data_IF_792939783689
#
_entry.id   IF_792939783689
#
_cell.length_a   1.000
_cell.length_b   1.000
_cell.length_c   1.000
_cell.angle_alpha   90.00
_cell.angle_beta   90.00
_cell.angle_gamma   90.00
#
_symmetry.space_group_name_H-M   'P 1'
#
loop_
_entity.id
_entity.type
_entity.pdbx_description
1 polymer ?
#
# COMPACT_ATOMS: atom_id res chain seq x y z
N UNK A 1 -5.06 -14.12 -11.10
CA UNK A 1 -6.13 -15.24 -11.86
C UNK A 1 -6.82 -14.28 -12.55
N UNK A 2 -7.47 -13.65 -11.74
CA UNK A 2 -8.69 -12.45 -12.33
C UNK A 2 -8.52 -11.30 -12.96
N UNK A 3 -7.31 -10.94 -13.19
CA UNK A 3 -6.98 -10.05 -14.35
C UNK A 3 -6.90 -9.61 -15.66
N UNK A 4 -6.74 -11.13 -16.15
CA UNK A 4 -7.61 -11.34 -17.80
C UNK A 4 -8.72 -11.27 -18.15
N UNK A 5 -9.25 -11.42 -16.99
CA UNK A 5 -11.26 -11.54 -16.73
C UNK A 5 -11.68 -10.04 -16.85
N UNK A 6 -11.12 -9.51 -15.90
CA UNK A 6 -10.93 -7.62 -15.28
C UNK A 6 -10.78 -7.04 -16.88
N UNK A 7 -9.20 -7.16 -17.52
CA UNK A 7 -9.55 -6.49 -18.65
C UNK A 7 -10.10 -6.83 -19.97
N UNK A 8 -11.10 -8.15 -20.28
CA UNK A 8 -11.49 -8.64 -21.38
C UNK A 8 -13.29 -7.97 -21.02
N UNK A 9 -13.69 -8.19 -20.07
CA UNK A 9 -14.66 -7.85 -18.90
C UNK A 9 -14.98 -6.31 -18.99
N UNK A 10 -13.54 -5.60 -18.29
CA UNK A 10 -13.66 -3.99 -18.31
C UNK A 10 -13.93 -3.10 -18.92
N UNK A 11 -13.97 -3.43 -20.59
CA UNK A 11 -14.30 -3.01 -21.73
C UNK A 11 -16.12 -2.67 -22.01
N UNK A 12 -16.05 -3.87 -22.05
CA UNK A 12 -18.04 -4.64 -22.22
C UNK A 12 -18.24 -4.01 -21.40
N UNK A 13 -18.46 -4.60 -19.97
CA UNK A 13 -19.03 -3.68 -18.41
C UNK A 13 -18.45 -3.34 -17.43
N UNK A 14 -18.25 -2.56 -17.31
CA UNK A 14 -16.85 -1.60 -16.46
C UNK A 14 -17.42 -1.62 -15.09
N UNK A 15 -18.42 -1.58 -14.28
CA UNK A 15 -19.19 -1.85 -13.00
C UNK A 15 -18.70 -3.78 -12.45
N UNK A 16 -19.25 -4.49 -13.38
CA UNK A 16 -18.82 -5.68 -13.22
C UNK A 16 -17.27 -6.24 -13.13
N UNK A 17 -16.44 -5.20 -14.31
CA UNK A 17 -14.77 -5.18 -14.26
C UNK A 17 -14.33 -4.77 -13.24
N UNK A 18 -14.72 -3.48 -12.14
CA UNK A 18 -14.17 -3.13 -11.04
C UNK A 18 -14.47 -4.05 -9.90
N UNK A 19 -15.80 -4.75 -9.78
CA UNK A 19 -15.70 -5.51 -8.82
C UNK A 19 -15.31 -6.77 -8.64
N UNK A 20 -15.03 -7.83 -10.11
CA UNK A 20 -14.32 -9.14 -10.35
C UNK A 20 -12.85 -9.07 -10.00
N UNK A 21 -12.30 -7.57 -10.05
CA UNK A 21 -10.74 -8.02 -9.20
C UNK A 21 -10.87 -7.30 -7.80
N UNK A 22 -11.92 -7.04 -7.60
CA UNK A 22 -12.08 -6.34 -5.75
C UNK A 22 -12.71 -7.55 -4.78
N UNK A 23 -12.39 -6.75 -3.67
CA UNK A 23 -13.13 -8.25 -2.12
C UNK A 23 -14.34 -8.68 -2.95
N UNK A 24 -15.16 -8.28 -3.86
CA UNK A 24 -16.27 -8.64 -3.92
C UNK A 24 -16.51 -9.21 -5.07
N UNK A 25 -15.40 -9.71 -5.77
CA UNK A 25 -15.16 -10.34 -7.17
C UNK A 25 -15.64 -11.72 -7.37
N UNK A 26 -15.55 -12.94 -6.03
CA UNK A 26 -16.55 -13.78 -5.98
C UNK A 26 -18.24 -14.05 -6.22
N UNK A 27 -18.35 -13.25 -5.62
CA UNK A 27 -19.59 -13.18 -5.47
C UNK A 27 -20.28 -12.58 -6.90
N UNK A 28 -19.63 -11.44 -7.29
CA UNK A 28 -19.86 -10.88 -9.12
C UNK A 28 -19.50 -12.14 -9.72
N UNK A 29 -18.54 -12.90 -9.50
CA UNK A 29 -18.11 -14.37 -10.17
C UNK A 29 -19.02 -14.75 -10.20
N UNK A 30 -19.80 -15.66 -9.39
CA UNK A 30 -21.16 -16.83 -9.05
C UNK A 30 -22.34 -15.88 -10.19
N UNK A 31 -22.47 -14.59 -9.80
CA UNK A 31 -23.27 -14.04 -11.08
C UNK A 31 -23.33 -14.25 -12.28
N UNK A 32 -21.79 -13.83 -12.76
CA UNK A 32 -21.48 -14.01 -14.14
C UNK A 32 -21.56 -15.46 -14.67
N UNK A 33 -21.19 -16.63 -13.97
CA UNK A 33 -21.10 -17.98 -14.16
C UNK A 33 -22.32 -18.59 -14.23
N UNK A 34 -23.19 -18.39 -13.00
CA UNK A 34 -24.72 -18.30 -13.39
C UNK A 34 -25.43 -18.00 -14.79
N UNK A 35 -24.77 -16.62 -15.20
CA UNK A 35 -25.49 -16.16 -15.88
C UNK A 35 -25.20 -16.72 -17.74
N UNK A 36 -24.02 -17.46 -17.76
CA UNK A 36 -23.26 -18.26 -18.85
C UNK A 36 -23.76 -19.59 -18.43
N UNK A 37 -23.90 -20.27 -17.52
CA UNK A 37 -24.02 -21.42 -17.33
C UNK A 37 -23.11 -22.44 -17.03
N UNK A 38 -21.57 -21.56 -16.55
CA UNK A 38 -20.43 -22.45 -16.60
C UNK A 38 -20.09 -22.38 -15.05
N UNK A 39 -19.01 -22.99 -15.15
CA UNK A 39 -18.54 -23.61 -13.15
C UNK A 39 -18.28 -22.08 -12.59
N UNK A 40 -18.27 -21.85 -11.46
CA UNK A 40 -17.94 -20.27 -10.81
C UNK A 40 -16.46 -20.63 -10.99
N UNK A 41 -15.55 -20.53 -11.79
CA UNK A 41 -14.00 -20.59 -11.45
C UNK A 41 -13.33 -19.25 -12.54
N UNK A 42 -12.35 -18.67 -11.93
CA UNK A 42 -12.22 -18.02 -13.53
C UNK A 42 -11.94 -18.73 -14.39
N UNK A 43 -11.28 -19.57 -14.61
CA UNK A 43 -10.71 -20.31 -15.74
C UNK A 43 -11.73 -20.84 -16.84
N UNK A 44 -13.04 -21.14 -15.91
CA UNK A 44 -14.17 -21.84 -16.74
C UNK A 44 -15.06 -20.28 -17.49
N UNK A 45 -15.46 -19.28 -16.42
CA UNK A 45 -15.34 -18.09 -17.25
C UNK A 45 -15.10 -17.69 -18.23
N UNK A 46 -13.47 -17.54 -17.95
CA UNK A 46 -12.20 -17.19 -19.18
C UNK A 46 -12.64 -17.96 -20.31
N UNK A 47 -12.80 -19.28 -20.43
CA UNK A 47 -13.12 -19.55 -21.75
C UNK A 47 -14.25 -19.92 -21.93
N UNK A 48 -15.30 -19.78 -21.13
CA UNK A 48 -16.67 -19.47 -22.11
C UNK A 48 -16.40 -18.30 -22.74
N UNK A 49 -15.96 -17.19 -22.01
CA UNK A 49 -16.16 -15.79 -23.10
C UNK A 49 -15.10 -15.53 -24.06
N UNK A 50 -14.18 -16.57 -24.21
CA UNK A 50 -13.03 -16.63 -25.26
C UNK A 50 -13.87 -17.81 -26.14
N UNK A 51 -14.58 -18.38 -26.06
CA UNK A 51 -15.29 -19.31 -27.14
C UNK A 51 -16.55 -18.69 -27.68
N UNK A 52 -17.09 -17.97 -26.83
CA UNK A 52 -18.36 -16.93 -27.49
C UNK A 52 -18.18 -15.68 -26.93
N UNK A 53 -18.43 -15.14 -28.31
CA UNK A 53 -18.11 -13.39 -28.33
C UNK A 53 -19.76 -12.84 -28.12
N UNK A 54 -20.94 -13.82 -27.80
CA UNK A 54 -22.39 -13.51 -27.49
C UNK A 54 -22.18 -13.65 -25.48
N UNK A 55 -21.17 -13.76 -25.29
CA UNK A 55 -21.26 -13.88 -23.75
C UNK A 55 -20.91 -12.67 -22.94
N UNK A 56 -20.19 -11.58 -24.05
CA UNK A 56 -19.74 -10.66 -23.15
C UNK A 56 -21.09 -9.26 -23.42
N UNK A 57 -22.46 -9.94 -24.33
CA UNK A 57 -23.48 -9.35 -24.59
C UNK A 57 -24.23 -10.00 -23.36
N UNK A 58 -24.28 -11.03 -22.90
CA UNK A 58 -24.87 -11.40 -21.84
C UNK A 58 -24.55 -10.45 -20.92
N UNK A 59 -23.22 -10.90 -20.31
CA UNK A 59 -22.72 -9.94 -19.29
C UNK A 59 -22.71 -8.68 -19.20
N UNK A 60 -22.66 -7.77 -20.43
CA UNK A 60 -23.42 -6.30 -20.46
C UNK A 60 -25.11 -6.33 -20.20
N UNK A 61 -25.85 -6.70 -20.44
CA UNK A 61 -26.96 -7.43 -20.05
C UNK A 61 -27.39 -7.51 -18.73
N UNK A 62 -26.66 -8.56 -18.24
CA UNK A 62 -26.26 -8.63 -16.85
C UNK A 62 -26.09 -7.23 -16.16
N UNK A 63 -25.24 -6.67 -16.57
CA UNK A 63 -24.90 -5.20 -15.88
C UNK A 63 -26.00 -4.27 -15.54
N UNK A 64 -26.75 -4.27 -16.97
CA UNK A 64 -27.61 -2.92 -16.90
C UNK A 64 -28.91 -3.39 -16.16
N UNK A 65 -29.32 -5.23 -15.95
CA UNK A 65 -30.43 -5.47 -15.57
C UNK A 65 -30.15 -5.62 -13.69
N UNK A 66 -29.14 -5.47 -13.42
CA UNK A 66 -28.37 -5.93 -12.08
C UNK A 66 -27.58 -4.54 -11.97
N UNK A 67 -27.52 -3.16 -12.29
CA UNK A 67 -27.09 -2.14 -12.36
C UNK A 67 -27.30 -1.60 -10.89
N UNK A 68 -28.16 -1.72 -10.21
CA UNK A 68 -28.72 -1.38 -8.55
C UNK A 68 -28.00 -2.25 -7.83
N UNK A 69 -28.44 -3.27 -7.89
CA UNK A 69 -27.28 -4.40 -7.23
C UNK A 69 -25.75 -4.02 -7.06
N UNK A 70 -25.36 -3.63 -8.03
CA UNK A 70 -24.01 -4.01 -8.64
C UNK A 70 -23.43 -3.01 -7.84
N UNK A 71 -24.14 -2.05 -8.23
CA UNK A 71 -23.70 -0.86 -7.72
C UNK A 71 -23.70 -0.57 -5.99
N UNK A 72 -24.69 -1.19 -5.06
CA UNK A 72 -24.75 -1.19 -3.66
C UNK A 72 -23.62 -2.28 -3.43
N UNK A 73 -23.05 -3.51 -4.42
CA UNK A 73 -21.94 -3.96 -3.81
C UNK A 73 -20.94 -3.53 -3.93
N UNK A 74 -20.64 -2.16 -5.24
CA UNK A 74 -19.80 -1.61 -5.12
C UNK A 74 -19.19 -0.40 -3.91
N UNK A 75 -20.34 0.00 -3.58
CA UNK A 75 -20.73 1.03 -2.48
C UNK A 75 -20.08 0.37 -0.90
N UNK A 76 -20.38 -1.07 -0.94
CA UNK A 76 -20.39 -1.98 0.13
C UNK A 76 -18.58 -2.75 0.10
N UNK A 77 -17.74 -3.12 -1.33
CA UNK A 77 -17.47 -3.18 -1.06
C UNK A 77 -15.77 -1.99 -0.90
N UNK A 78 -16.10 -0.57 -1.43
CA UNK A 78 -15.30 0.80 -0.96
C UNK A 78 -15.62 0.69 0.55
N UNK A 79 -16.57 0.64 1.49
CA UNK A 79 -17.01 0.44 2.64
C UNK A 79 -16.03 -0.15 3.28
N UNK A 80 -15.75 -1.28 2.85
CA UNK A 80 -15.09 -2.52 3.78
C UNK A 80 -13.32 -2.03 3.76
N UNK A 81 -12.91 -1.12 2.21
CA UNK A 81 -11.84 -1.22 1.77
C UNK A 81 -11.47 0.39 3.10
N UNK A 82 -12.21 0.95 3.05
CA UNK A 82 -12.28 2.12 3.99
C UNK A 82 -11.98 1.72 5.20
N UNK A 83 -12.81 0.46 5.70
CA UNK A 83 -13.13 0.19 7.54
C UNK A 83 -11.77 -0.32 7.33
N UNK A 84 -11.31 -0.94 6.67
CA UNK A 84 -9.98 -1.85 6.52
C UNK A 84 -8.56 -0.66 6.97
N UNK A 85 -8.60 0.39 5.96
CA UNK A 85 -8.26 1.27 6.17
C UNK A 85 -8.10 1.89 7.68
N UNK A 86 -9.23 2.31 7.80
CA UNK A 86 -9.34 3.09 9.42
C UNK A 86 -9.07 2.15 10.18
N UNK A 87 -9.18 1.17 10.14
CA UNK A 87 -8.31 -0.26 11.44
C UNK A 87 -6.81 0.07 11.51
N UNK A 88 -6.17 0.29 10.10
CA UNK A 88 -4.90 -0.09 9.88
C UNK A 88 -4.38 1.57 10.40
N UNK A 89 -5.25 2.42 10.11
CA UNK A 89 -4.49 3.88 10.28
C UNK A 89 -5.17 3.94 12.14
N UNK A 90 -5.90 3.52 12.79
CA UNK A 90 -6.26 3.49 14.19
C UNK A 90 -5.19 2.89 14.92
N UNK A 91 -5.15 1.47 14.19
CA UNK A 91 -3.79 0.43 15.18
C UNK A 91 -2.77 1.19 15.04
N UNK A 92 -2.02 1.80 14.13
CA UNK A 92 -0.86 2.57 13.89
C UNK A 92 -0.89 3.61 15.17
N UNK A 93 -2.32 4.34 15.13
CA UNK A 93 -2.43 5.59 15.98
C UNK A 93 -2.39 5.56 17.51
N UNK A 94 -3.13 4.03 17.55
CA UNK A 94 -2.77 3.64 19.10
C UNK A 94 -1.79 3.28 19.55
N UNK A 95 -0.47 2.36 19.27
CA UNK A 95 1.00 2.23 18.56
C UNK A 95 1.68 3.40 19.30
N UNK A 96 1.47 4.69 18.38
CA UNK A 96 1.96 5.94 18.54
C UNK A 96 1.03 6.76 20.26
N UNK A 97 0.23 6.32 20.13
CA UNK A 97 -0.20 6.49 22.00
C UNK A 97 0.16 6.09 23.21
N UNK A 98 0.59 5.18 22.49
CA UNK A 98 1.12 4.09 23.76
C UNK A 98 2.76 4.16 23.69
N UNK A 99 3.11 4.69 22.85
CA UNK A 99 4.76 4.52 22.84
C UNK A 99 5.26 6.12 23.02
N UNK A 100 4.23 7.01 23.27
CA UNK A 100 4.61 8.14 22.50
C UNK A 100 6.04 8.95 23.62
N UNK A 101 5.60 8.51 24.75
CA UNK A 101 6.50 8.68 26.21
C UNK A 101 7.54 7.73 26.30
N UNK A 102 7.66 6.74 25.81
CA UNK A 102 8.91 5.29 25.67
C UNK A 102 10.39 5.95 25.66
N UNK A 103 11.16 5.45 26.50
CA UNK A 103 12.71 6.37 26.20
C UNK A 103 12.94 5.43 25.53
N UNK A 104 13.03 4.35 24.56
CA UNK A 104 13.42 3.34 23.47
C UNK A 104 14.02 4.58 22.44
N UNK A 105 13.14 5.64 21.73
CA UNK A 105 13.81 5.77 20.43
C UNK A 105 14.41 6.75 20.74
N UNK A 106 14.14 8.00 22.11
CA UNK A 106 15.25 8.68 22.28
C UNK A 106 16.90 7.98 22.74
N UNK A 107 17.04 6.99 23.43
CA UNK A 107 18.46 6.09 23.94
C UNK A 107 18.62 5.39 22.47
N UNK A 108 17.95 5.12 21.91
CA UNK A 108 18.27 4.35 20.27
C UNK A 108 19.27 5.70 19.40
N UNK A 109 18.68 6.84 19.59
CA UNK A 109 19.02 7.95 18.44
C UNK A 109 20.42 8.45 19.52
N UNK A 110 20.25 8.57 20.69
CA UNK A 110 21.34 8.79 21.26
C UNK A 110 22.39 7.51 21.07
N UNK A 111 22.20 6.68 21.22
CA UNK A 111 23.00 5.60 20.22
C UNK A 111 23.66 5.56 19.39
N UNK A 112 22.56 5.42 18.65
CA UNK A 112 23.17 5.97 17.41
C UNK A 112 24.35 6.95 16.87
N UNK A 113 23.87 8.09 17.54
CA UNK A 113 24.14 9.28 17.79
C UNK A 113 25.91 9.39 17.97
N UNK A 114 26.35 8.37 19.14
CA UNK A 114 27.24 8.14 19.84
C UNK A 114 28.02 7.32 19.04
N UNK A 115 27.66 6.41 18.50
CA UNK A 115 28.22 5.77 17.45
C UNK A 115 29.01 6.31 16.55
N UNK A 116 28.06 6.88 15.61
CA UNK A 116 28.51 7.58 14.18
C UNK A 116 29.60 8.71 14.93
N UNK A 117 29.64 9.45 16.03
CA UNK A 117 30.05 10.23 16.54
C UNK A 117 31.88 9.49 16.65
N UNK A 118 31.69 8.66 17.48
CA UNK A 118 32.67 7.94 18.01
C UNK A 118 33.72 6.95 16.78
N UNK A 119 32.64 7.04 15.72
CA UNK A 119 33.77 6.27 14.28
C UNK A 119 34.07 7.28 13.29
N UNK A 120 33.86 8.87 13.64
CA UNK A 120 34.48 9.64 13.22
C UNK A 120 35.72 10.26 14.38
N UNK A 121 35.43 10.80 15.39
CA UNK A 121 36.03 10.85 16.50
C UNK A 121 37.68 10.00 16.52
N UNK A 122 37.63 8.67 16.42
CA UNK A 122 38.50 7.35 16.13
C UNK A 122 39.32 7.76 14.86
N UNK A 123 38.76 8.38 13.73
CA UNK A 123 40.16 8.73 12.61
C UNK A 123 40.51 9.95 12.81
N UNK A 124 40.35 11.06 14.09
CA UNK A 124 40.91 12.07 14.25
C UNK A 124 42.29 11.80 15.40
N UNK A 125 41.84 10.71 15.90
CA UNK A 125 42.63 10.32 17.43
C UNK A 125 43.88 9.02 16.86
N UNK A 126 43.41 8.56 15.89
CA UNK A 126 44.02 7.25 15.63
C UNK A 126 44.41 7.18 14.11
N UNK A 127 45.64 6.79 13.14
CA UNK A 127 45.86 6.66 11.88
C UNK A 127 45.49 5.58 11.83
N UNK A 128 44.45 5.07 10.62
CA UNK A 128 44.06 4.06 10.11
C UNK A 128 45.36 3.46 9.56
N UNK A 129 45.64 0.95 9.36
CA UNK A 129 46.53 1.08 8.21
C UNK A 129 45.83 1.39 7.44
N UNK A 130 47.07 1.58 5.98
CA UNK A 130 46.87 1.95 4.70
C UNK A 130 45.56 0.53 3.83
N UNK A 131 45.88 -0.45 4.71
CA UNK A 131 45.68 -1.61 3.66
C UNK A 131 44.03 -1.25 4.09
N UNK A 132 43.57 -0.88 4.96
CA UNK A 132 41.80 -0.26 5.05
C UNK A 132 41.23 1.55 4.46
N UNK A 133 42.20 2.02 3.87
CA UNK A 133 41.90 3.28 3.31
C UNK A 133 40.83 3.47 2.24
N UNK A 134 40.48 2.78 1.56
CA UNK A 134 39.48 2.24 0.69
C UNK A 134 38.17 1.63 1.39
N UNK A 135 37.79 0.75 2.45
CA UNK A 135 36.72 0.64 3.41
C UNK A 135 36.22 1.61 4.39
N UNK A 136 37.60 2.13 4.75
CA UNK A 136 37.25 3.30 5.68
C UNK A 136 36.51 4.63 4.87
N UNK A 137 36.93 4.84 3.69
CA UNK A 137 36.51 5.89 2.75
C UNK A 137 34.82 5.33 2.43
N UNK A 138 34.91 4.70 1.94
CA UNK A 138 33.58 3.96 1.36
C UNK A 138 32.46 3.84 2.76
N UNK A 139 32.80 3.57 3.64
CA UNK A 139 31.94 3.28 4.94
C UNK A 139 31.67 4.91 5.46
N UNK A 140 32.63 5.42 5.45
CA UNK A 140 32.08 6.88 6.16
C UNK A 140 31.37 7.42 4.60
N UNK A 141 31.77 7.37 3.63
CA UNK A 141 30.41 8.30 2.77
C UNK A 141 29.02 7.72 3.10
N UNK A 142 28.89 5.94 3.05
CA UNK A 142 27.78 5.05 3.49
C UNK A 142 27.07 5.86 4.55
N UNK A 143 27.58 6.57 5.84
CA UNK A 143 27.21 6.97 6.60
C UNK A 143 26.69 8.64 6.49
N UNK A 144 27.62 9.17 6.00
CA UNK A 144 27.10 10.84 5.59
C UNK A 144 25.88 10.44 4.43
N UNK A 145 25.83 9.60 3.40
CA UNK A 145 24.36 9.39 3.11
C UNK A 145 23.33 9.22 3.44
N UNK A 146 23.26 8.16 4.65
CA UNK A 146 22.29 7.37 5.72
C UNK A 146 21.63 8.84 6.65
N UNK A 147 22.83 9.53 6.91
CA UNK A 147 22.58 10.64 7.55
C UNK A 147 21.66 12.17 6.81
N UNK A 148 22.16 11.96 5.53
CA UNK A 148 21.35 12.92 4.83
C UNK A 148 19.84 12.33 4.42
N UNK A 149 19.48 11.30 4.61
CA UNK A 149 18.19 11.00 4.14
C UNK A 149 17.51 10.66 5.68
N UNK A 150 17.85 10.50 6.62
CA UNK A 150 17.50 10.94 8.22
C UNK A 150 17.09 12.27 8.56
N UNK A 151 17.94 13.22 8.07
CA UNK A 151 17.98 14.74 8.02
C UNK A 151 16.48 14.51 7.35
N UNK A 152 17.00 14.39 5.85
CA UNK A 152 15.42 14.58 5.14
C UNK A 152 14.35 13.69 5.27
N UNK A 153 14.35 13.21 6.36
CA UNK A 153 13.15 12.45 7.17
C UNK A 153 12.25 13.17 7.68
N UNK A 154 13.40 13.39 8.60
CA UNK A 154 13.12 14.68 10.14
C UNK A 154 12.60 15.62 9.72
N UNK A 155 13.19 16.56 8.68
CA UNK A 155 12.45 18.07 8.28
C UNK A 155 10.55 17.56 7.41
N UNK A 156 11.33 16.37 6.16
CA UNK A 156 9.61 16.00 5.90
C UNK A 156 8.60 15.66 6.93
N UNK A 157 8.93 15.04 7.65
CA UNK A 157 7.81 14.43 8.75
C UNK A 157 7.09 15.51 9.65
N UNK A 158 8.42 16.85 9.99
CA UNK A 158 7.52 17.89 10.69
C UNK A 158 7.19 18.83 9.94
N UNK A 159 7.44 19.00 8.56
CA UNK A 159 6.80 19.92 7.72
C UNK A 159 5.02 19.13 7.57
N UNK A 160 5.15 17.62 6.80
CA UNK A 160 3.76 16.91 6.49
C UNK A 160 2.73 16.89 8.11
N UNK A 161 3.71 17.24 9.10
CA UNK A 161 3.05 17.06 10.58
C UNK A 161 2.54 18.44 10.60
N UNK A 162 3.31 19.87 10.18
CA UNK A 162 2.35 20.86 10.49
C UNK A 162 1.27 20.92 9.61
N UNK A 163 1.43 20.73 8.52
CA UNK A 163 0.41 20.82 7.03
C UNK A 163 -1.19 20.18 8.23
N UNK A 164 -0.77 18.66 8.77
CA UNK A 164 -1.92 18.10 8.70
C UNK A 164 -2.82 18.74 10.14
N UNK A 165 -1.86 19.50 11.38
CA UNK A 165 -2.52 20.10 12.33
C UNK A 165 -3.00 21.21 11.67
N UNK A 166 -2.65 22.37 11.03
CA UNK A 166 -3.36 23.07 10.08
C UNK A 166 -4.56 22.92 9.70
N UNK A 167 -4.81 22.00 8.95
CA UNK A 167 -5.75 21.46 8.01
C UNK A 167 -6.88 20.69 9.34
N UNK A 168 -6.58 20.64 10.46
CA UNK A 168 -7.05 19.95 11.28
C UNK A 168 -7.59 21.09 12.14
N UNK A 169 -7.35 21.84 11.97
CA UNK A 169 -7.32 23.34 12.63
C UNK A 169 -7.12 23.85 14.28
N UNK A 170 -6.05 22.44 14.14
CA UNK A 170 -5.69 22.21 15.76
C UNK A 170 -4.23 23.73 16.09
N UNK A 171 -4.79 24.65 16.51
CA UNK A 171 -4.11 25.59 17.15
C UNK A 171 -3.13 24.83 18.05
N UNK A 172 -1.74 24.88 17.80
CA UNK A 172 -0.18 24.56 19.01
C UNK A 172 -0.90 25.37 20.18
#
# INVERSE_FOLDING_TARGET
>A
MWENIKALIGSAAPLIGTLIGGPAGSAVGGLIASALGVENTPVAIEQAIKQNPEALIAIRKLESEERVTLKKLALQASAIALDERKAELADTQNARVQHKDHWMPSAMTIILALMVSGMFSALFAFEPPKAYDQVIIMTAGSVLGAFGTAVAFWLGSSRSSADKSKQLGLKK
#
